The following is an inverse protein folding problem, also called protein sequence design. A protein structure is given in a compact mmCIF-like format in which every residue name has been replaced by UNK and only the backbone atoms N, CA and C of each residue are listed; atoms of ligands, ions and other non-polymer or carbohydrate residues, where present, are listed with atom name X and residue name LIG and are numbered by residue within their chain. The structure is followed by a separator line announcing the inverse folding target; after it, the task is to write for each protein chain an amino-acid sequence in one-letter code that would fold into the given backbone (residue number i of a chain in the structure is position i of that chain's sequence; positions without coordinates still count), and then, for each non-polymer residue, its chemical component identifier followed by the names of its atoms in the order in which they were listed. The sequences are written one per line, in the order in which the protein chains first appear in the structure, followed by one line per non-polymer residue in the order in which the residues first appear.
data_IF_905057643573
#
_entry.id   IF_905057643573
#
_cell.length_a   1.000
_cell.length_b   1.000
_cell.length_c   1.000
_cell.angle_alpha   90.00
_cell.angle_beta   90.00
_cell.angle_gamma   90.00
#
_symmetry.space_group_name_H-M   'P 1'
#
loop_
_entity.id
_entity.type
_entity.pdbx_description
1 polymer ?
#
# COMPACT_ATOMS: atom_id res chain seq x y z
N UNK A 1 65.19 -0.74 31.04
CA UNK A 1 64.16 0.57 31.90
C UNK A 1 64.05 1.96 30.63
N UNK A 2 63.76 1.77 29.39
CA UNK A 2 63.57 3.02 28.83
C UNK A 2 61.81 3.59 28.79
N UNK A 3 62.73 4.80 29.86
CA UNK A 3 61.23 5.69 29.65
C UNK A 3 60.69 6.53 28.32
N UNK A 4 60.08 6.30 27.78
CA UNK A 4 59.56 7.37 26.46
C UNK A 4 58.50 8.49 27.10
N UNK A 5 58.79 9.44 26.96
CA UNK A 5 58.03 10.88 26.99
C UNK A 5 57.03 10.89 26.08
N UNK A 6 56.08 11.02 25.58
CA UNK A 6 55.11 10.90 24.84
C UNK A 6 54.34 12.61 25.04
N UNK A 7 54.70 13.61 24.20
CA UNK A 7 54.71 15.09 23.98
C UNK A 7 53.13 14.98 23.93
N UNK A 8 52.29 15.38 24.49
CA UNK A 8 50.73 15.73 24.16
C UNK A 8 50.73 17.36 23.39
N UNK A 9 50.50 17.14 21.94
CA UNK A 9 50.21 18.28 21.27
C UNK A 9 48.44 18.96 21.70
N UNK A 10 48.71 20.00 22.23
CA UNK A 10 47.33 21.00 22.37
C UNK A 10 46.91 21.05 20.86
N UNK A 11 45.74 20.73 20.43
CA UNK A 11 44.99 21.75 19.67
C UNK A 11 43.86 22.53 19.93
N UNK A 12 44.08 23.27 19.58
CA UNK A 12 43.57 24.71 19.71
C UNK A 12 41.89 24.60 19.07
N UNK A 13 41.13 24.83 19.47
CA UNK A 13 39.81 25.11 18.34
C UNK A 13 39.99 26.42 17.57
N UNK A 14 39.77 26.12 16.42
CA UNK A 14 39.18 26.91 15.27
C UNK A 14 37.81 27.65 15.35
N UNK A 15 37.88 29.00 15.80
CA UNK A 15 36.35 30.19 15.80
C UNK A 15 36.62 30.29 14.93
N UNK A 16 35.06 30.88 14.54
CA UNK A 16 34.83 31.77 13.10
C UNK A 16 34.38 31.32 11.96
N UNK A 17 32.95 31.54 11.39
CA UNK A 17 32.02 33.02 11.34
C UNK A 17 30.93 32.54 11.17
N UNK A 18 29.64 32.77 11.61
CA UNK A 18 28.44 32.88 10.97
C UNK A 18 28.12 34.00 10.11
N UNK A 19 28.04 33.79 8.75
CA UNK A 19 27.20 34.83 8.04
C UNK A 19 26.20 34.13 7.78
N UNK A 20 24.84 35.29 8.18
CA UNK A 20 23.44 35.51 7.72
C UNK A 20 23.27 35.96 6.47
N UNK A 21 22.50 34.94 5.39
CA UNK A 21 22.38 35.72 3.99
C UNK A 21 20.67 36.24 4.46
N UNK A 22 20.62 37.79 4.63
CA UNK A 22 19.17 37.21 4.27
C UNK A 22 18.33 37.98 3.48
N UNK A 23 17.60 37.12 2.82
CA UNK A 23 16.75 37.32 1.54
C UNK A 23 15.32 37.77 1.79
N UNK A 24 14.68 39.17 1.63
CA UNK A 24 13.38 39.35 2.31
C UNK A 24 12.90 39.32 0.46
N UNK A 25 12.01 38.24 0.31
CA UNK A 25 10.89 37.77 -0.63
C UNK A 25 9.52 38.24 -0.26
N UNK A 26 9.61 39.68 -0.64
CA UNK A 26 8.11 40.08 -0.33
C UNK A 26 7.48 39.55 -1.49
N UNK A 27 6.27 38.54 -1.30
CA UNK A 27 5.55 37.97 -2.58
C UNK A 27 3.82 38.45 -2.15
N UNK A 28 3.41 39.08 -2.56
CA UNK A 28 1.60 39.84 -3.06
C UNK A 28 0.80 39.02 -3.75
N UNK A 29 0.18 38.42 -2.88
CA UNK A 29 -1.05 37.45 -3.51
C UNK A 29 -1.98 37.87 -4.60
N UNK A 30 -1.65 37.78 -5.97
CA UNK A 30 -2.61 37.82 -7.06
C UNK A 30 -3.70 36.79 -7.10
N UNK A 31 -4.93 37.49 -6.77
CA UNK A 31 -6.12 36.87 -7.23
C UNK A 31 -6.46 37.22 -8.33
N UNK A 32 -6.97 35.84 -9.20
CA UNK A 32 -7.39 35.69 -10.35
C UNK A 32 -7.70 34.66 -10.63
N UNK A 33 -9.44 34.84 -10.78
CA UNK A 33 -10.31 33.74 -11.61
C UNK A 33 -9.92 32.57 -11.98
N UNK A 34 -10.66 31.74 -12.05
CA UNK A 34 -11.23 30.33 -13.21
C UNK A 34 -11.26 30.33 -14.12
N UNK A 35 -10.36 29.38 -15.31
CA UNK A 35 -11.18 29.10 -16.17
C UNK A 35 -10.52 27.66 -16.85
N UNK A 36 -12.24 26.68 -16.17
CA UNK A 36 -11.90 25.43 -16.68
C UNK A 36 -11.93 25.21 -18.37
N UNK A 37 -10.83 24.56 -18.59
CA UNK A 37 -10.19 24.44 -19.88
C UNK A 37 -10.95 22.51 -19.93
N UNK A 38 -11.90 22.49 -20.63
CA UNK A 38 -12.81 20.97 -21.54
C UNK A 38 -11.48 19.94 -21.15
N UNK A 39 -11.65 18.97 -20.54
CA UNK A 39 -11.57 17.83 -20.55
C UNK A 39 -12.58 17.52 -20.96
N UNK A 40 -13.56 17.23 -21.45
CA UNK A 40 -14.95 16.24 -22.27
C UNK A 40 -14.47 15.19 -22.87
N UNK A 41 -13.57 14.57 -22.85
CA UNK A 41 -13.11 12.76 -23.39
C UNK A 41 -14.47 12.15 -23.18
N UNK A 42 -15.57 12.77 -23.66
CA UNK A 42 -17.37 11.49 -23.94
C UNK A 42 -16.75 11.02 -25.19
N UNK A 43 -15.99 9.48 -24.69
CA UNK A 43 -16.04 8.53 -25.59
C UNK A 43 -17.69 8.03 -25.91
N UNK A 44 -18.12 8.77 -26.51
CA UNK A 44 -19.53 8.69 -27.57
C UNK A 44 -19.49 6.96 -27.58
N UNK A 45 -19.76 6.02 -26.93
CA UNK A 45 -19.91 4.74 -27.66
C UNK A 45 -21.22 4.65 -27.39
N UNK A 46 -22.31 4.92 -27.81
CA UNK A 46 -23.49 4.74 -28.35
C UNK A 46 -23.68 2.74 -29.14
N UNK A 47 -23.68 2.05 -28.57
CA UNK A 47 -24.39 1.17 -29.15
C UNK A 47 -25.58 1.22 -29.61
N UNK A 48 -25.73 1.20 -31.06
CA UNK A 48 -26.84 1.50 -31.64
C UNK A 48 -26.95 -0.38 -32.31
N UNK A 49 -27.96 -0.77 -31.12
CA UNK A 49 -28.07 -2.15 -31.64
C UNK A 49 -29.43 -2.05 -32.51
N UNK A 50 -28.81 -2.56 -34.05
CA UNK A 50 -29.91 -2.68 -35.01
C UNK A 50 -30.70 -3.52 -34.60
N UNK A 51 -31.99 -3.63 -34.25
CA UNK A 51 -32.95 -4.30 -33.91
C UNK A 51 -33.49 -4.84 -35.61
N UNK A 52 -32.82 -5.34 -36.10
CA UNK A 52 -33.82 -5.91 -37.46
C UNK A 52 -32.55 -6.94 -38.17
N UNK A 53 -33.00 -8.06 -37.68
CA UNK A 53 -33.41 -9.21 -38.41
C UNK A 53 -33.84 -10.46 -38.21
N UNK A 54 -35.39 -10.54 -38.36
CA UNK A 54 -35.85 -11.38 -37.61
C UNK A 54 -35.39 -13.09 -38.64
N UNK A 55 -35.57 -14.08 -37.68
CA UNK A 55 -36.01 -15.63 -38.47
C UNK A 55 -35.01 -16.51 -38.06
N UNK A 56 -35.12 -17.54 -37.28
CA UNK A 56 -35.37 -19.34 -37.05
C UNK A 56 -34.33 -20.13 -36.52
N UNK A 57 -34.93 -21.33 -35.73
CA UNK A 57 -34.27 -21.91 -35.49
C UNK A 57 -33.83 -21.91 -33.88
N UNK A 58 -34.51 -22.36 -32.76
CA UNK A 58 -35.41 -23.58 -32.23
C UNK A 58 -34.59 -24.52 -31.38
N UNK A 59 -34.77 -24.62 -30.44
CA UNK A 59 -34.22 -25.45 -29.35
C UNK A 59 -35.18 -25.07 -28.14
N UNK A 60 -35.98 -26.24 -27.81
CA UNK A 60 -36.47 -26.59 -27.50
C UNK A 60 -36.07 -26.81 -25.57
N UNK A 61 -36.19 -26.33 -24.66
CA UNK A 61 -36.02 -27.09 -23.14
C UNK A 61 -37.05 -26.85 -23.07
N UNK A 62 -38.38 -27.89 -22.44
CA UNK A 62 -39.27 -27.82 -21.01
C UNK A 62 -38.48 -28.26 -19.94
N UNK A 63 -39.57 -28.41 -18.67
CA UNK A 63 -39.24 -27.54 -17.53
C UNK A 63 -38.96 -28.57 -16.34
N UNK A 64 -39.21 -28.45 -15.34
CA UNK A 64 -39.55 -28.99 -14.17
C UNK A 64 -38.13 -28.99 -13.46
N UNK A 65 -38.21 -28.38 -11.85
CA UNK A 65 -38.48 -28.31 -10.75
C UNK A 65 -38.36 -27.75 -9.77
N UNK A 66 -39.42 -26.81 -9.18
CA UNK A 66 -39.36 -26.64 -7.58
C UNK A 66 -40.23 -25.09 -7.11
N UNK A 67 -41.03 -25.65 -6.79
CA UNK A 67 -41.48 -24.79 -5.39
C UNK A 67 -41.57 -23.53 -5.06
N UNK A 68 -42.17 -22.45 -4.38
CA UNK A 68 -42.96 -22.09 -3.18
C UNK A 68 -43.08 -20.52 -3.88
N UNK A 69 -44.75 -20.65 -3.85
CA UNK A 69 -45.69 -19.74 -3.28
C UNK A 69 -45.20 -17.80 -3.11
N UNK A 70 -46.15 -17.23 -3.96
CA UNK A 70 -46.68 -16.11 -2.87
C UNK A 70 -47.80 -15.28 -4.00
N UNK A 71 -48.78 -15.62 -3.29
CA UNK A 71 -50.30 -15.20 -4.03
C UNK A 71 -50.19 -13.43 -3.63
N UNK A 72 -50.34 -12.27 -4.81
CA UNK A 72 -51.18 -11.32 -4.48
C UNK A 72 -51.24 -10.41 -5.88
N UNK A 73 -52.86 -10.93 -6.29
CA UNK A 73 -54.05 -9.98 -6.43
C UNK A 73 -53.48 -8.73 -7.35
N UNK A 74 -54.26 -8.88 -8.61
CA UNK A 74 -54.55 -7.78 -9.76
C UNK A 74 -55.70 -7.16 -9.43
N UNK A 75 -55.46 -5.31 -9.45
CA UNK A 75 -56.02 -4.37 -9.21
C UNK A 75 -55.90 -3.34 -10.51
N UNK A 76 -56.58 -3.22 -11.75
CA UNK A 76 -56.17 -2.27 -12.58
C UNK A 76 -57.05 -0.70 -13.00
N UNK A 77 -56.36 0.38 -12.66
CA UNK A 77 -57.13 1.47 -12.88
C UNK A 77 -56.13 2.06 -14.16
N UNK A 78 -56.84 2.39 -15.24
CA UNK A 78 -55.98 3.64 -15.94
C UNK A 78 -57.08 5.06 -15.93
N UNK A 79 -56.03 5.54 -16.43
CA UNK A 79 -56.69 6.77 -16.94
C UNK A 79 -56.80 8.07 -15.64
N UNK A 80 -56.65 9.70 -16.17
CA UNK A 80 -56.05 10.14 -17.35
C UNK A 80 -55.58 11.33 -16.88
N UNK A 81 -54.74 11.91 -17.29
CA UNK A 81 -54.59 13.85 -18.27
C UNK A 81 -54.02 14.29 -17.00
N UNK A 82 -53.44 15.75 -17.14
CA UNK A 82 -52.09 16.29 -17.93
C UNK A 82 -51.61 17.59 -16.96
N UNK A 83 -50.17 17.53 -17.64
CA UNK A 83 -49.99 19.03 -17.49
C UNK A 83 -49.83 20.32 -16.79
N UNK A 84 -48.88 20.46 -15.41
CA UNK A 84 -48.21 21.52 -15.57
C UNK A 84 -46.86 22.20 -15.33
N UNK A 85 -46.57 22.64 -15.82
CA UNK A 85 -45.29 22.84 -16.26
C UNK A 85 -44.66 23.98 -14.71
N UNK A 86 -43.18 23.61 -13.60
CA UNK A 86 -43.20 24.08 -13.09
C UNK A 86 -41.40 23.85 -12.96
N UNK A 87 -40.57 24.37 -13.41
CA UNK A 87 -39.02 24.80 -13.53
C UNK A 87 -38.30 24.32 -12.05
N UNK A 88 -38.50 23.49 -11.64
CA UNK A 88 -36.85 23.64 -10.21
C UNK A 88 -36.07 22.58 -10.68
N UNK A 89 -34.99 23.05 -11.32
CA UNK A 89 -33.22 22.49 -11.36
C UNK A 89 -33.17 21.54 -10.32
N UNK A 90 -34.22 20.46 -10.44
CA UNK A 90 -33.38 19.43 -9.92
C UNK A 90 -32.35 18.46 -10.34
N UNK A 91 -31.28 18.81 -9.21
CA UNK A 91 -29.47 18.32 -9.39
C UNK A 91 -29.96 17.11 -9.41
N UNK A 92 -29.64 16.48 -10.68
CA UNK A 92 -30.12 14.68 -10.40
C UNK A 92 -29.14 13.85 -9.14
N UNK A 93 -30.04 13.49 -8.44
CA UNK A 93 -29.39 12.81 -7.37
C UNK A 93 -29.33 10.85 -7.69
N UNK A 94 -28.56 10.69 -8.62
CA UNK A 94 -28.25 9.73 -9.05
C UNK A 94 -26.87 9.18 -9.22
N UNK A 95 -26.43 9.69 -8.61
CA UNK A 95 -25.00 9.29 -8.01
C UNK A 95 -24.70 8.93 -6.71
N UNK A 96 -25.98 9.26 -5.72
CA UNK A 96 -25.58 8.36 -4.65
C UNK A 96 -25.40 6.68 -4.09
N UNK A 97 -25.90 6.14 -4.65
CA UNK A 97 -25.80 4.72 -4.66
C UNK A 97 -24.51 4.33 -4.89
N UNK A 98 -23.54 4.88 -6.14
CA UNK A 98 -22.65 4.32 -6.75
C UNK A 98 -21.54 4.93 -5.77
N UNK A 99 -21.62 6.33 -5.17
CA UNK A 99 -20.53 6.34 -4.20
C UNK A 99 -20.70 5.69 -2.69
N UNK A 100 -21.82 5.44 -2.62
CA UNK A 100 -21.70 4.47 -1.43
C UNK A 100 -21.34 2.78 -1.99
N UNK A 101 -21.90 2.68 -2.53
CA UNK A 101 -21.07 1.06 -3.38
C UNK A 101 -19.75 1.21 -3.27
N UNK A 102 -18.97 2.52 -3.81
CA UNK A 102 -17.80 2.58 -3.59
C UNK A 102 -16.97 2.50 -2.32
N UNK A 103 -17.99 3.80 -1.01
CA UNK A 103 -17.19 3.28 0.13
C UNK A 103 -17.15 1.93 0.60
N UNK A 104 -18.64 0.96 0.72
CA UNK A 104 -18.80 -0.24 1.49
C UNK A 104 -17.67 -0.73 0.70
N UNK A 105 -17.29 -0.99 -0.82
CA UNK A 105 -16.06 -1.91 -1.01
C UNK A 105 -15.10 -1.43 -0.70
N UNK A 106 -14.89 -0.09 -0.59
CA UNK A 106 -13.24 0.76 -0.42
C UNK A 106 -13.08 0.16 0.94
N UNK A 107 -14.27 0.53 2.24
CA UNK A 107 -13.98 0.04 3.82
C UNK A 107 -14.24 -1.73 3.89
N UNK A 108 -14.79 -2.29 3.28
CA UNK A 108 -14.31 -3.71 3.32
C UNK A 108 -12.87 -4.43 3.28
N UNK A 109 -12.38 -3.90 1.69
CA UNK A 109 -11.18 -3.88 1.24
C UNK A 109 -9.87 -3.38 2.02
N UNK A 110 -10.06 -2.35 2.93
CA UNK A 110 -9.42 -1.87 4.13
C UNK A 110 -9.82 -2.73 5.10
N UNK A 111 -10.47 -3.28 5.49
CA UNK A 111 -11.00 -4.11 6.74
C UNK A 111 -10.13 -5.71 6.70
N UNK A 112 -10.24 -5.90 5.58
CA UNK A 112 -9.27 -7.34 5.13
C UNK A 112 -7.84 -6.89 4.85
N UNK A 113 -7.65 -5.87 4.45
CA UNK A 113 -5.89 -5.99 4.29
C UNK A 113 -5.34 -5.48 6.22
N UNK A 114 -5.99 -4.77 7.02
CA UNK A 114 -5.85 -4.92 8.35
C UNK A 114 -5.84 -6.33 8.91
N UNK A 115 -6.41 -7.06 9.14
CA UNK A 115 -6.70 -8.59 8.99
C UNK A 115 -5.16 -9.39 9.04
N UNK A 116 -4.50 -8.75 7.36
CA UNK A 116 -3.36 -10.23 7.20
C UNK A 116 -2.42 -9.51 8.10
N UNK A 117 -2.36 -8.77 8.86
CA UNK A 117 -0.70 -8.45 9.48
C UNK A 117 -1.20 -9.05 11.00
N UNK A 118 -2.13 -9.70 11.26
CA UNK A 118 -2.81 -10.39 12.46
C UNK A 118 -3.10 -11.98 12.43
N UNK A 119 -2.44 -12.32 10.93
CA UNK A 119 -2.74 -13.78 10.65
C UNK A 119 -1.76 -14.78 10.94
N UNK A 120 -2.16 -15.72 11.25
CA UNK A 120 -0.83 -16.80 11.33
C UNK A 120 0.10 -17.47 10.16
N UNK A 121 1.35 -17.95 10.47
CA UNK A 121 2.44 -18.06 9.93
C UNK A 121 1.82 -19.29 8.11
N UNK A 122 0.82 -20.04 8.55
CA UNK A 122 0.33 -20.63 7.73
C UNK A 122 -0.30 -19.95 6.51
N UNK A 123 -1.84 -19.05 7.16
CA UNK A 123 -2.33 -18.42 6.65
C UNK A 123 -1.77 -17.18 5.82
N UNK A 124 -1.00 -16.86 6.50
CA UNK A 124 0.29 -15.63 5.46
C UNK A 124 0.88 -16.48 4.25
N UNK A 125 1.78 -17.77 4.49
CA UNK A 125 1.91 -18.63 3.08
C UNK A 125 1.21 -18.41 2.45
N UNK A 126 -0.08 -19.06 2.54
CA UNK A 126 -1.01 -19.02 1.43
C UNK A 126 -1.50 -17.74 0.81
N UNK A 127 -1.85 -16.62 2.06
CA UNK A 127 -1.86 -15.15 1.51
C UNK A 127 -0.70 -14.47 0.19
N UNK A 128 0.64 -14.81 0.44
CA UNK A 128 1.41 -14.29 -0.18
C UNK A 128 2.33 -15.23 -1.64
N UNK A 129 1.58 -16.29 -1.30
CA UNK A 129 1.72 -17.48 -2.67
C UNK A 129 0.27 -17.42 -3.26
N UNK A 130 -1.09 -16.25 -3.14
CA UNK A 130 -2.00 -15.92 -3.47
C UNK A 130 -1.56 -14.57 -4.57
N UNK A 131 -1.18 -13.92 -3.99
CA UNK A 131 -0.16 -12.61 -4.38
C UNK A 131 0.41 -12.36 -5.63
N UNK A 132 1.33 -13.73 -5.02
CA UNK A 132 2.31 -14.06 -6.45
C UNK A 132 1.67 -14.70 -7.51
N UNK A 133 0.68 -15.28 -7.23
CA UNK A 133 -0.40 -16.24 -8.52
C UNK A 133 -0.56 -14.82 -9.18
N UNK A 134 -1.44 -13.81 -8.48
CA UNK A 134 -1.78 -12.49 -9.05
C UNK A 134 -0.97 -11.78 -9.83
N UNK A 135 0.15 -11.78 -9.48
CA UNK A 135 1.17 -10.76 -10.29
C UNK A 135 2.27 -11.00 -11.24
N UNK A 136 1.95 -12.73 -11.21
CA UNK A 136 3.09 -13.47 -11.79
C UNK A 136 1.80 -14.62 -13.13
N UNK A 137 1.24 -14.12 -14.05
CA UNK A 137 0.23 -14.58 -15.06
C UNK A 137 0.76 -16.23 -15.71
N UNK A 138 2.02 -16.29 -15.32
CA UNK A 138 3.09 -17.32 -16.09
C UNK A 138 3.32 -18.45 -15.27
N UNK A 139 3.73 -17.96 -14.08
CA UNK A 139 4.23 -18.94 -13.11
C UNK A 139 3.59 -20.12 -12.24
N UNK A 140 2.00 -20.43 -12.69
CA UNK A 140 1.07 -21.20 -11.82
C UNK A 140 1.60 -22.78 -11.76
N UNK A 141 2.60 -23.06 -11.36
CA UNK A 141 2.74 -24.46 -11.76
C UNK A 141 3.41 -25.14 -10.33
N UNK A 142 4.31 -23.61 -9.43
CA UNK A 142 4.99 -24.15 -8.24
C UNK A 142 3.94 -23.92 -7.09
N UNK A 143 3.56 -24.94 -6.41
CA UNK A 143 2.18 -24.50 -5.31
C UNK A 143 2.85 -23.99 -4.46
N UNK A 144 4.07 -23.88 -3.72
CA UNK A 144 4.53 -23.67 -2.11
C UNK A 144 5.57 -22.88 -2.34
N UNK A 145 5.32 -21.67 -2.90
CA UNK A 145 6.91 -20.81 -2.85
C UNK A 145 7.03 -20.60 -1.49
N UNK A 146 6.14 -20.00 -0.52
CA UNK A 146 6.23 -19.42 1.12
C UNK A 146 6.03 -20.73 1.27
N UNK A 147 6.55 -20.70 2.78
CA UNK A 147 6.39 -21.81 3.47
C UNK A 147 5.89 -21.13 5.13
N UNK A 148 5.09 -22.07 5.82
CA UNK A 148 4.82 -21.46 7.63
C UNK A 148 6.58 -21.35 8.03
N UNK A 149 7.39 -21.32 7.70
CA UNK A 149 8.89 -21.12 8.52
C UNK A 149 9.13 -19.94 8.02
N UNK A 150 8.93 -19.72 6.52
CA UNK A 150 9.36 -17.90 6.18
C UNK A 150 8.98 -16.61 6.75
N UNK A 151 7.62 -17.18 7.30
CA UNK A 151 6.57 -15.87 8.41
C UNK A 151 7.07 -16.17 9.90
N UNK A 152 6.96 -14.98 10.42
CA UNK A 152 6.75 -14.88 11.74
C UNK A 152 5.09 -14.58 12.59
N UNK A 153 4.27 -15.29 13.18
CA UNK A 153 3.16 -15.28 13.84
C UNK A 153 2.90 -13.74 14.16
N UNK A 154 2.08 -13.25 13.39
CA UNK A 154 1.79 -12.48 13.77
C UNK A 154 0.43 -12.21 14.76
N UNK A 155 -0.26 -13.00 15.24
CA UNK A 155 -1.16 -13.47 15.94
C UNK A 155 -0.82 -13.64 17.24
N UNK A 156 0.62 -13.43 17.96
CA UNK A 156 0.81 -13.72 19.24
C UNK A 156 1.45 -12.00 19.61
N UNK A 157 1.08 -11.23 18.69
CA UNK A 157 0.94 -10.09 18.68
C UNK A 157 0.12 -8.87 19.20
N UNK A 158 -0.45 -8.76 20.39
CA UNK A 158 -2.20 -8.58 20.70
C UNK A 158 -2.26 -7.19 20.77
N UNK A 159 -1.09 -6.13 20.54
CA UNK A 159 -1.01 -4.91 20.99
C UNK A 159 -1.43 -4.02 19.51
N UNK A 160 -2.06 -2.51 19.28
CA UNK A 160 -2.52 -2.24 18.05
C UNK A 160 -1.59 -1.98 17.64
N UNK A 161 -1.13 -2.50 15.98
CA UNK A 161 0.17 -2.17 15.28
C UNK A 161 0.16 0.11 14.99
N UNK A 162 0.27 1.22 15.72
CA UNK A 162 0.93 2.26 15.12
C UNK A 162 1.94 2.69 15.51
N UNK A 163 1.77 3.93 14.69
CA UNK A 163 3.72 4.37 14.88
C UNK A 163 4.43 4.31 16.04
N UNK A 164 3.80 4.76 17.18
CA UNK A 164 4.00 4.59 18.28
C UNK A 164 4.44 3.65 18.53
N UNK A 165 4.25 2.40 18.91
CA UNK A 165 4.78 0.89 19.40
C UNK A 165 5.37 -0.06 18.40
N UNK A 166 5.67 0.65 17.12
CA UNK A 166 7.19 0.47 16.12
C UNK A 166 7.83 -0.07 16.86
N UNK A 167 8.73 0.97 17.79
CA UNK A 167 9.76 0.53 18.14
C UNK A 167 10.12 -0.30 18.51
N UNK A 168 8.88 -0.42 19.95
CA UNK A 168 8.82 -1.80 20.58
C UNK A 168 8.75 -3.26 19.83
N UNK A 169 7.88 -2.84 18.80
CA UNK A 169 7.35 -4.11 17.99
C UNK A 169 9.28 -4.95 17.42
N UNK A 170 9.68 -3.45 16.75
CA UNK A 170 11.01 -4.10 15.85
C UNK A 170 11.78 -4.20 16.51
N UNK A 171 12.23 -4.19 18.20
CA UNK A 171 13.36 -4.42 18.91
C UNK A 171 12.85 -6.17 19.60
N UNK A 172 11.50 -5.80 19.51
CA UNK A 172 11.19 -7.46 19.96
C UNK A 172 11.68 -8.79 18.97
N UNK A 173 11.03 -8.11 17.84
CA UNK A 173 11.09 -8.98 16.84
C UNK A 173 12.62 -9.12 15.57
N UNK A 174 13.39 -8.31 16.12
CA UNK A 174 14.73 -8.16 15.51
C UNK A 174 15.80 -9.30 15.77
N UNK A 175 16.42 -9.65 14.76
CA UNK A 175 17.56 -10.08 15.29
C UNK A 175 18.70 -10.00 14.93
N UNK A 176 19.11 -8.74 14.34
CA UNK A 176 20.38 -8.40 13.68
C UNK A 176 19.97 -7.36 12.18
N UNK A 177 20.65 -7.27 11.74
CA UNK A 177 20.52 -6.61 10.36
C UNK A 177 19.39 -7.09 10.06
N UNK A 178 18.05 -5.68 9.20
CA UNK A 178 16.64 -5.85 9.10
C UNK A 178 16.37 -5.35 8.35
N UNK A 179 15.37 -5.39 6.99
CA UNK A 179 14.87 -4.43 6.29
C UNK A 179 13.50 -4.06 6.80
N UNK A 180 13.33 -2.62 6.65
CA UNK A 180 12.14 -2.43 6.63
C UNK A 180 11.21 -1.89 5.42
N UNK A 181 9.95 -2.26 4.72
CA UNK A 181 9.74 -2.20 3.81
C UNK A 181 8.52 -1.20 3.93
N UNK A 182 8.62 0.00 3.29
CA UNK A 182 7.94 1.29 3.57
C UNK A 182 6.82 1.43 1.82
N UNK A 183 5.39 1.78 1.90
CA UNK A 183 4.95 2.12 0.73
C UNK A 183 5.56 3.16 -0.13
N UNK A 184 6.03 4.44 1.02
CA UNK A 184 6.63 5.61 0.13
C UNK A 184 7.71 5.89 0.91
N UNK A 185 8.30 7.30 0.63
CA UNK A 185 9.38 7.97 1.00
C UNK A 185 8.32 8.69 2.08
N UNK A 186 7.69 9.22 2.25
CA UNK A 186 6.66 9.97 3.35
C UNK A 186 6.95 8.77 4.21
N UNK A 187 6.25 7.81 4.68
CA UNK A 187 6.33 6.60 5.31
C UNK A 187 7.29 6.05 5.59
N UNK A 188 8.61 5.75 5.06
CA UNK A 188 10.17 5.35 5.01
C UNK A 188 10.14 6.91 6.44
N UNK A 189 10.09 8.09 6.24
CA UNK A 189 10.21 9.13 7.35
C UNK A 189 9.87 9.06 8.60
N UNK A 190 8.35 8.09 8.45
CA UNK A 190 7.69 8.26 9.82
C UNK A 190 8.61 7.12 10.46
N UNK A 191 8.55 6.31 9.75
CA UNK A 191 9.17 4.85 10.61
C UNK A 191 10.42 5.15 11.08
N UNK A 192 10.94 6.04 10.38
CA UNK A 192 12.51 6.65 10.98
C UNK A 192 12.52 6.93 11.58
N UNK A 193 11.64 8.04 12.29
CA UNK A 193 10.77 8.86 13.45
C UNK A 193 10.67 8.03 14.48
N UNK A 194 9.93 6.87 14.02
CA UNK A 194 8.99 6.16 15.40
C UNK A 194 10.60 4.98 15.76
N UNK A 195 11.70 4.94 15.05
CA UNK A 195 12.56 3.91 15.86
C UNK A 195 13.90 4.86 16.46
N UNK A 196 13.58 5.98 16.06
CA UNK A 196 14.33 7.14 17.06
C UNK A 196 15.62 6.95 16.56
N UNK A 197 16.40 8.23 16.92
CA UNK A 197 17.88 8.33 16.70
C UNK A 197 18.96 7.41 16.94
N UNK A 198 18.49 6.76 18.33
CA UNK A 198 19.76 5.77 18.63
C UNK A 198 19.53 3.94 18.08
N UNK A 199 18.70 3.91 17.18
CA UNK A 199 18.10 2.78 15.85
C UNK A 199 18.89 2.64 15.36
N UNK A 200 20.10 3.23 14.82
CA UNK A 200 20.84 2.76 13.89
C UNK A 200 20.57 2.09 12.79
N UNK A 201 19.17 3.10 12.15
CA UNK A 201 18.81 2.82 11.21
C UNK A 201 18.84 4.06 10.23
N UNK A 202 19.02 3.43 8.39
CA UNK A 202 19.01 4.30 7.45
C UNK A 202 18.26 4.55 6.91
N UNK A 203 18.02 4.90 6.00
CA UNK A 203 16.96 5.53 5.25
C UNK A 203 17.74 5.05 3.57
N UNK A 204 16.53 4.31 2.69
CA UNK A 204 17.18 4.45 1.13
C UNK A 204 16.19 4.83 0.37
N UNK A 205 16.53 5.69 -0.50
CA UNK A 205 15.64 6.51 -1.63
C UNK A 205 16.28 7.44 -2.33
N UNK A 206 15.55 8.32 -3.21
CA UNK A 206 16.25 9.44 -3.77
C UNK A 206 16.46 9.77 -2.78
N UNK A 207 17.94 10.48 -2.97
CA UNK A 207 18.26 11.88 -2.08
C UNK A 207 18.53 11.34 -0.60
N UNK A 208 18.27 10.06 -0.53
CA UNK A 208 19.01 9.43 1.34
C UNK A 208 20.64 8.76 0.24
N UNK A 209 21.66 9.18 1.71
CA UNK A 209 22.73 8.20 1.34
C UNK A 209 22.46 6.90 1.47
N UNK A 210 23.06 6.14 0.88
CA UNK A 210 23.10 4.34 0.81
C UNK A 210 23.79 3.85 1.29
N UNK A 211 24.78 4.56 1.86
CA UNK A 211 26.35 3.94 2.66
C UNK A 211 25.84 2.51 3.99
N UNK A 212 25.77 1.89 4.05
CA UNK A 212 25.98 0.95 5.05
C UNK A 212 26.63 0.84 5.63
N UNK A 213 26.56 1.04 7.10
CA UNK A 213 27.69 1.33 7.63
C UNK A 213 27.68 0.02 8.77
N UNK A 214 29.21 -0.67 9.78
CA UNK A 214 28.87 -1.95 9.90
C UNK A 214 27.89 -2.01 11.10
N UNK A 215 27.55 -1.34 11.96
CA UNK A 215 26.62 -0.94 12.53
C UNK A 215 25.22 -0.37 12.82
N UNK A 216 25.07 -0.72 11.57
CA UNK A 216 23.63 -0.37 10.74
C UNK A 216 22.23 -1.31 11.21
N UNK A 217 21.63 -1.64 12.33
CA UNK A 217 20.60 -1.91 12.74
C UNK A 217 19.59 -2.36 11.47
N UNK A 218 19.04 -1.37 10.75
CA UNK A 218 17.59 -1.52 10.20
C UNK A 218 18.02 -0.84 9.03
N UNK A 219 17.31 -1.10 7.78
CA UNK A 219 17.45 -0.73 6.65
C UNK A 219 16.12 -0.32 6.38
N UNK A 220 15.73 0.78 6.04
CA UNK A 220 13.98 1.56 5.36
C UNK A 220 14.01 1.86 4.32
N UNK A 221 13.29 1.48 3.50
CA UNK A 221 13.22 1.49 2.06
C UNK A 221 11.94 1.02 1.26
N UNK A 222 12.03 1.71 0.21
CA UNK A 222 10.60 0.94 -0.89
C UNK A 222 10.76 -0.03 -1.27
N UNK A 223 9.92 -1.21 -1.68
CA UNK A 223 10.58 -2.46 -2.26
C UNK A 223 11.12 -2.39 -3.53
N UNK A 224 11.31 -1.86 -4.60
CA UNK A 224 11.90 -1.13 -5.63
C UNK A 224 13.33 -0.61 -5.65
N UNK A 225 13.49 0.22 -4.49
CA UNK A 225 14.10 0.69 -4.41
C UNK A 225 15.74 -0.25 -3.38
N UNK A 226 15.17 -0.98 -2.61
CA UNK A 226 15.73 -2.41 -1.79
C UNK A 226 16.02 -3.59 -2.72
N UNK A 227 15.52 -3.86 -3.51
CA UNK A 227 15.73 -4.55 -4.68
C UNK A 227 16.68 -4.24 -5.39
N UNK A 228 17.00 -3.27 -6.00
CA UNK A 228 17.77 -3.14 -6.69
C UNK A 228 19.10 -2.66 -6.20
N UNK A 229 19.51 -2.62 -5.07
CA UNK A 229 20.64 -2.40 -4.00
C UNK A 229 21.57 -4.12 -3.65
N UNK A 230 21.07 -4.99 -3.98
CA UNK A 230 21.35 -6.20 -4.49
C UNK A 230 22.67 -6.51 -2.80
N UNK A 231 21.98 -6.35 -1.45
CA UNK A 231 22.42 -6.32 -0.54
C UNK A 231 23.11 -7.38 -0.21
N UNK A 232 22.95 -8.52 -0.56
CA UNK A 232 23.50 -10.32 -0.14
C UNK A 232 24.43 -9.89 -1.06
N UNK A 233 24.76 -9.43 -2.45
CA UNK A 233 25.85 -9.78 -2.92
C UNK A 233 26.80 -8.80 -3.01
N UNK A 234 26.54 -7.85 -2.03
CA UNK A 234 27.83 -6.72 -1.09
C UNK A 234 27.97 -7.13 0.43
N UNK A 235 27.66 -8.67 0.39
CA UNK A 235 28.14 -9.22 1.57
C UNK A 235 27.24 -8.93 3.06
N UNK A 236 26.24 -8.08 2.99
CA UNK A 236 25.63 -7.70 3.98
C UNK A 236 24.66 -8.73 4.36
N UNK A 237 24.48 -9.90 5.24
CA UNK A 237 23.62 -10.61 6.01
C UNK A 237 22.22 -10.11 6.62
N UNK A 238 21.30 -10.64 5.96
CA UNK A 238 20.11 -10.16 6.07
C UNK A 238 19.34 -11.02 7.21
N UNK A 239 18.74 -10.64 8.25
CA UNK A 239 18.35 -11.68 9.23
C UNK A 239 16.81 -11.58 8.79
N UNK A 240 16.32 -10.28 9.01
CA UNK A 240 14.36 -10.42 9.34
C UNK A 240 13.87 -9.25 7.76
N UNK A 241 12.96 -9.19 7.81
CA UNK A 241 12.17 -8.55 6.72
C UNK A 241 10.91 -8.02 7.12
N UNK A 242 10.72 -6.55 7.67
CA UNK A 242 9.51 -6.14 8.01
C UNK A 242 8.69 -4.91 6.95
N UNK A 243 7.64 -5.86 7.09
CA UNK A 243 6.39 -5.34 6.16
C UNK A 243 5.66 -4.64 6.56
N UNK A 244 5.40 -2.65 6.33
CA UNK A 244 4.89 -2.07 6.83
C UNK A 244 3.08 -2.30 6.33
N UNK A 245 2.17 -2.79 7.17
CA UNK A 245 1.16 -3.30 6.43
C UNK A 245 0.01 -2.40 7.15
N UNK A 246 0.63 -1.58 8.33
CA UNK A 246 -0.13 -0.26 9.04
C UNK A 246 -0.69 0.77 8.40
N UNK A 247 0.15 1.49 7.46
CA UNK A 247 0.10 2.55 6.38
C UNK A 247 -0.80 2.04 5.21
N UNK A 248 -2.43 2.78 5.23
CA UNK A 248 -2.89 2.81 3.95
C UNK A 248 -2.97 4.19 3.55
N UNK A 249 -2.29 4.47 2.12
CA UNK A 249 -2.98 5.67 1.69
C UNK A 249 -4.14 6.20 1.73
N UNK A 250 -4.50 7.25 0.88
CA UNK A 250 -5.54 7.54 0.37
C UNK A 250 -5.93 6.88 -0.60
N UNK A 251 -5.76 5.97 -1.88
CA UNK A 251 -5.79 4.82 -2.50
C UNK A 251 -5.88 3.88 -1.71
N UNK A 252 -5.88 3.60 -0.48
CA UNK A 252 -5.60 1.88 -0.04
C UNK A 252 -4.39 1.34 -0.45
N UNK A 253 -3.41 2.56 -1.05
CA UNK A 253 -1.93 1.79 -1.39
C UNK A 253 -1.25 0.82 -0.30
N UNK A 254 -1.12 -0.16 -0.12
CA UNK A 254 0.27 -1.23 1.07
C UNK A 254 0.77 -1.77 0.16
N UNK A 255 2.24 -1.65 1.28
CA UNK A 255 3.30 -2.56 0.74
C UNK A 255 3.17 -3.56 0.03
N UNK A 256 1.73 -4.65 -0.12
CA UNK A 256 1.44 -5.49 0.17
C UNK A 256 1.13 -5.63 -1.38
N UNK A 257 0.32 -4.75 -1.76
CA UNK A 257 0.07 -4.50 -3.66
C UNK A 257 1.33 -3.98 -3.96
N UNK A 258 2.73 -3.78 -3.97
CA UNK A 258 3.45 -3.70 -4.71
C UNK A 258 4.05 -4.79 -5.57
N UNK A 259 4.03 -4.85 -6.61
CA UNK A 259 3.74 -5.86 -7.98
C UNK A 259 5.57 -6.61 -7.48
N UNK A 260 6.40 -5.65 -7.39
CA UNK A 260 7.78 -6.24 -7.39
C UNK A 260 7.96 -6.91 -5.94
N UNK A 261 7.19 -6.65 -5.15
CA UNK A 261 7.20 -7.31 -3.13
C UNK A 261 7.52 -9.11 -3.28
N UNK A 262 7.07 -9.75 -4.31
CA UNK A 262 7.25 -11.29 -4.57
C UNK A 262 9.08 -11.54 -4.50
N UNK A 263 8.93 -10.48 -6.28
CA UNK A 263 10.18 -10.50 -6.67
C UNK A 263 11.45 -10.74 -5.53
N UNK A 264 11.46 -9.64 -4.77
CA UNK A 264 12.04 -9.08 -3.51
C UNK A 264 12.35 -9.89 -2.59
N UNK A 265 10.61 -10.62 -1.96
CA UNK A 265 11.08 -11.99 -1.36
C UNK A 265 11.15 -13.09 -1.26
N UNK A 266 11.49 -13.60 -2.97
CA UNK A 266 11.95 -14.27 -3.43
C UNK A 266 14.11 -14.36 -3.23
N UNK A 267 14.37 -13.21 -3.62
CA UNK A 267 16.10 -12.47 -3.38
C UNK A 267 16.75 -13.08 -2.25
N UNK A 268 15.61 -12.75 -1.14
CA UNK A 268 15.55 -12.83 -0.09
C UNK A 268 14.99 -14.19 1.02
N UNK A 269 14.91 -15.34 0.09
CA UNK A 269 14.64 -16.44 0.53
C UNK A 269 15.60 -17.09 1.72
N UNK A 270 15.25 -17.80 2.54
CA UNK A 270 15.39 -18.30 4.28
C UNK A 270 15.43 -16.94 5.13
N UNK A 271 15.11 -15.70 4.56
CA UNK A 271 14.96 -14.56 5.39
C UNK A 271 13.81 -14.69 6.26
N UNK A 272 13.33 -14.42 7.44
CA UNK A 272 11.83 -13.93 8.48
C UNK A 272 11.12 -12.96 7.76
N UNK A 273 9.96 -13.12 7.84
CA UNK A 273 9.46 -12.31 7.00
C UNK A 273 8.35 -11.66 7.89
N UNK A 274 8.08 -10.75 8.39
CA UNK A 274 7.60 -10.04 9.61
C UNK A 274 6.56 -8.76 9.41
N UNK A 275 5.28 -9.30 9.47
CA UNK A 275 3.93 -7.88 9.14
C UNK A 275 4.51 -6.98 10.15
N UNK A 276 4.11 -6.00 9.73
CA UNK A 276 3.68 -5.06 10.85
C UNK A 276 2.88 -4.24 10.95
#
# INVERSE_FOLDING_TARGET
MLSAEIKLHVIRPFEQDSNKVKTNIHCQPKSTTMSYAADDLDDGLEYQIDATVDVDEGVSIRPEDSDEEEEQTIIPTERKTENDDNTAKKRKKTNDKFKEKKRLKMEHDMAQKKKVATLNSTELAHHFTALLLKSTDDEATQLDFFTKKDFVDGSNYKEARTLDNFKDFTDKYNKGLSIILATSRVRIGDLYKSLGPKSNAIKIGKGYDSTIRADTKYIIGTVERVLNMKLKENGHEIKSIFLDATYQDQKLHSVLDEAKLCALLKQYEGVKIILY
#
